data_IF_295143533323
#
_entry.id   IF_295143533323
#
_cell.length_a   1.000
_cell.length_b   1.000
_cell.length_c   1.000
_cell.angle_alpha   90.00
_cell.angle_beta   90.00
_cell.angle_gamma   90.00
#
_symmetry.space_group_name_H-M   'P 1'
#
loop_
_entity.id
_entity.type
_entity.pdbx_description
1 polymer ?
#
# COMPACT_ATOMS: atom_id res chain seq x y z
N UNK A 1 28.74 3.69 -2.95
CA UNK A 1 28.38 4.59 -2.04
C UNK A 1 26.97 5.06 -2.84
N UNK A 2 26.80 4.96 -4.70
CA UNK A 2 25.50 5.19 -5.38
C UNK A 2 24.91 3.60 -4.87
N UNK A 3 25.43 2.43 -4.98
CA UNK A 3 24.03 1.76 -4.98
C UNK A 3 23.35 1.32 -3.31
N UNK A 4 23.97 1.72 -2.44
CA UNK A 4 23.38 1.90 -1.00
C UNK A 4 22.38 3.29 -1.28
N UNK A 5 22.57 4.69 -2.00
CA UNK A 5 21.48 5.05 -2.76
C UNK A 5 20.01 4.57 -3.08
N UNK A 6 20.40 3.44 -3.52
CA UNK A 6 19.23 3.18 -4.15
C UNK A 6 18.47 2.33 -3.29
N UNK A 7 19.22 1.74 -2.51
CA UNK A 7 18.18 0.59 -1.72
C UNK A 7 17.38 1.54 -0.65
N UNK A 8 18.32 2.65 -0.32
CA UNK A 8 17.35 3.73 1.06
C UNK A 8 16.30 4.74 0.39
N UNK A 9 16.61 5.19 -0.79
CA UNK A 9 14.95 5.65 -1.52
C UNK A 9 14.36 4.90 -1.87
N UNK A 10 14.27 3.67 -1.93
CA UNK A 10 13.60 2.18 -2.00
C UNK A 10 12.56 2.39 -0.89
N UNK A 11 13.72 1.97 0.38
CA UNK A 11 13.10 1.84 1.80
C UNK A 11 11.62 3.34 2.38
N UNK A 12 12.47 4.39 1.47
CA UNK A 12 11.63 5.54 1.60
C UNK A 12 10.41 4.99 1.17
N UNK A 13 10.06 4.88 -0.20
CA UNK A 13 9.11 4.84 -1.03
C UNK A 13 8.38 3.95 -0.49
N UNK A 14 8.82 2.60 -0.06
CA UNK A 14 8.32 1.41 0.39
C UNK A 14 7.69 1.69 1.58
N UNK A 15 8.47 2.79 2.89
CA UNK A 15 7.67 3.24 4.09
C UNK A 15 5.92 3.84 3.64
N UNK A 16 6.26 4.60 2.55
CA UNK A 16 5.27 5.51 2.39
C UNK A 16 4.06 4.88 1.62
N UNK A 17 4.35 3.71 1.10
CA UNK A 17 3.40 3.34 0.47
C UNK A 17 3.00 2.12 1.43
N UNK A 18 3.34 1.11 2.00
CA UNK A 18 3.18 0.91 2.75
C UNK A 18 2.61 0.59 3.90
N UNK A 19 2.79 1.98 4.39
CA UNK A 19 1.99 2.78 5.39
C UNK A 19 0.37 2.89 5.34
N UNK A 20 0.70 3.37 3.79
CA UNK A 20 -0.97 3.51 3.06
C UNK A 20 -1.62 2.46 3.52
N UNK A 21 -1.34 1.07 2.70
CA UNK A 21 -1.80 -0.34 2.69
C UNK A 21 -2.31 -0.80 3.82
N UNK A 22 -1.40 -0.63 4.98
CA UNK A 22 -1.37 -1.08 6.33
C UNK A 22 -2.75 -0.41 7.12
N UNK A 23 -2.87 1.31 6.97
CA UNK A 23 -3.32 1.61 7.03
C UNK A 23 -4.67 2.05 7.21
N UNK A 24 -4.88 1.37 5.66
CA UNK A 24 -6.21 1.06 4.77
C UNK A 24 -6.82 -0.19 5.33
N UNK A 25 -5.95 -1.39 5.47
CA UNK A 25 -6.64 -2.16 6.13
C UNK A 25 -7.43 -2.21 7.83
N UNK A 26 -6.27 -1.52 8.29
CA UNK A 26 -6.57 -1.31 10.19
C UNK A 26 -8.19 -0.50 9.59
N UNK A 27 -8.33 0.47 8.86
CA UNK A 27 -9.31 1.48 9.15
C UNK A 27 -10.53 1.49 8.76
N UNK A 28 -10.45 0.09 7.57
CA UNK A 28 -11.44 -0.65 6.89
C UNK A 28 -12.50 -1.30 7.25
N UNK A 29 -12.53 -1.51 8.88
CA UNK A 29 -13.21 -1.78 9.76
C UNK A 29 -14.75 -0.60 9.87
N UNK A 30 -13.67 0.43 10.48
CA UNK A 30 -14.45 1.74 10.73
C UNK A 30 -15.23 2.49 9.78
N UNK A 31 -14.29 2.63 8.96
CA UNK A 31 -14.84 3.02 7.17
C UNK A 31 -16.15 2.61 6.66
N UNK A 32 -15.98 1.02 6.99
CA UNK A 32 -16.98 0.29 6.35
C UNK A 32 -18.22 0.46 6.76
N UNK A 33 -17.97 0.54 7.98
CA UNK A 33 -19.44 0.45 8.75
C UNK A 33 -19.98 2.00 9.11
N UNK A 34 -18.91 2.88 9.20
CA UNK A 34 -19.51 4.15 9.61
C UNK A 34 -19.85 5.14 8.36
N UNK A 35 -19.18 4.94 7.56
CA UNK A 35 -19.56 5.34 6.28
C UNK A 35 -20.06 5.19 4.99
N UNK A 36 -20.20 3.95 4.82
CA UNK A 36 -20.52 3.19 3.55
C UNK A 36 -22.06 2.29 4.25
N UNK A 37 -22.26 2.37 5.66
CA UNK A 37 -23.13 1.56 6.32
C UNK A 37 -22.75 0.06 6.04
N UNK A 38 -21.68 -0.76 5.92
CA UNK A 38 -21.74 -2.42 6.19
C UNK A 38 -21.91 -1.93 7.55
N UNK A 39 -23.02 -3.90 7.86
CA UNK A 39 -23.04 -4.18 8.75
C UNK A 39 -22.07 -5.24 9.02
N UNK A 40 -21.63 -5.40 10.55
CA UNK A 40 -20.90 -6.07 10.94
C UNK A 40 -20.76 -7.45 10.00
N UNK A 41 -21.76 -8.45 9.53
CA UNK A 41 -21.39 -9.76 9.14
C UNK A 41 -21.56 -9.81 7.37
N UNK A 42 -21.69 -7.91 6.37
CA UNK A 42 -21.39 -7.33 5.57
C UNK A 42 -20.09 -6.89 5.26
N UNK A 43 -19.23 -6.76 6.77
CA UNK A 43 -18.20 -6.80 6.88
C UNK A 43 -17.25 -7.41 6.80
N UNK A 44 -17.49 -8.74 7.94
CA UNK A 44 -16.59 -10.07 7.61
C UNK A 44 -16.48 -10.65 6.26
N UNK A 45 -17.72 -10.68 5.41
CA UNK A 45 -17.69 -11.25 3.96
C UNK A 45 -16.49 -10.36 3.14
N UNK A 46 -16.89 -9.00 3.07
CA UNK A 46 -16.02 -8.14 2.56
C UNK A 46 -14.19 -8.43 3.07
N UNK A 47 -14.02 -8.66 4.20
CA UNK A 47 -12.78 -9.00 4.50
C UNK A 47 -12.38 -10.10 4.14
N UNK A 48 -12.87 -11.12 4.14
CA UNK A 48 -12.75 -12.68 3.35
C UNK A 48 -12.64 -12.45 1.31
N UNK A 49 -13.52 -11.44 1.21
CA UNK A 49 -13.41 -11.22 -0.47
C UNK A 49 -11.70 -10.72 -0.77
N UNK A 50 -11.38 -9.19 0.22
CA UNK A 50 -10.28 -8.86 0.25
C UNK A 50 -9.03 -9.89 0.71
N UNK A 51 -9.16 -10.91 1.45
CA UNK A 51 -8.42 -11.65 1.71
C UNK A 51 -8.23 -12.90 0.37
N UNK A 52 -8.82 -13.12 -0.42
CA UNK A 52 -9.09 -14.08 -1.25
C UNK A 52 -8.06 -13.59 -2.12
N UNK A 53 -8.54 -11.89 -2.82
CA UNK A 53 -8.24 -10.90 -3.42
C UNK A 53 -6.15 -11.08 -3.40
N UNK A 54 -6.07 -11.18 -2.12
CA UNK A 54 -4.78 -10.79 -1.63
C UNK A 54 -3.67 -12.17 -2.37
N UNK A 55 -4.87 -13.14 -2.53
CA UNK A 55 -3.82 -14.61 -2.83
C UNK A 55 -3.54 -14.31 -4.54
N UNK A 56 -4.87 -14.09 -5.09
CA UNK A 56 -4.54 -13.71 -6.55
C UNK A 56 -3.70 -12.72 -6.88
N UNK A 57 -3.85 -11.48 -5.94
CA UNK A 57 -3.01 -10.73 -6.46
C UNK A 57 -1.40 -11.14 -6.39
N UNK A 58 -0.79 -11.44 -4.60
CA UNK A 58 0.51 -12.53 -5.09
C UNK A 58 0.90 -13.11 -6.01
N UNK A 59 -0.07 -13.91 -6.21
CA UNK A 59 -0.01 -14.74 -7.57
C UNK A 59 0.10 -13.94 -9.10
N UNK A 60 -0.76 -13.33 -9.06
CA UNK A 60 -0.35 -12.61 -10.74
C UNK A 60 0.51 -12.03 -10.76
N UNK A 61 1.00 -11.28 -9.43
CA UNK A 61 1.89 -9.27 -9.25
C UNK A 61 3.28 -10.81 -9.49
N UNK A 62 3.83 -12.40 -8.70
CA UNK A 62 4.44 -12.96 -8.83
C UNK A 62 5.46 -13.22 -10.38
N UNK A 63 3.76 -13.46 -11.30
CA UNK A 63 4.06 -13.81 -12.42
C UNK A 63 4.51 -12.21 -13.60
N UNK A 64 3.62 -11.15 -12.96
CA UNK A 64 4.14 -9.97 -13.32
C UNK A 64 5.35 -9.36 -12.99
N UNK A 65 6.21 -9.79 -11.39
CA UNK A 65 6.99 -9.36 -11.70
C UNK A 65 8.39 -9.69 -12.30
N UNK A 66 7.99 -11.33 -12.56
CA UNK A 66 9.25 -11.96 -13.53
C UNK A 66 9.49 -11.44 -15.14
N UNK A 67 7.52 -10.91 -15.57
CA UNK A 67 7.89 -10.77 -16.83
C UNK A 67 7.97 -8.82 -17.19
N UNK A 68 7.92 -8.16 -16.43
CA UNK A 68 7.78 -6.33 -16.02
C UNK A 68 9.52 -6.11 -15.54
N UNK A 69 9.94 -6.95 -14.58
CA UNK A 69 10.70 -6.59 -13.28
C UNK A 69 10.06 -5.74 -12.12
N UNK A 70 10.58 -5.81 -11.05
CA UNK A 70 10.39 -5.51 -10.08
C UNK A 70 10.42 -3.92 -9.78
N UNK A 71 11.17 -3.47 -10.29
CA UNK A 71 10.72 -2.19 -10.10
C UNK A 71 9.37 -1.65 -10.88
N UNK A 72 9.26 -1.97 -12.30
CA UNK A 72 7.31 -1.58 -12.69
C UNK A 72 6.22 -2.01 -12.16
N UNK A 73 6.92 -3.58 -11.61
CA UNK A 73 5.39 -4.19 -11.17
C UNK A 73 4.46 -3.25 -9.87
N UNK A 74 6.22 -2.64 -8.52
CA UNK A 74 5.91 -1.43 -7.76
C UNK A 74 4.90 -0.64 -8.27
N UNK A 75 5.17 -0.17 -8.85
CA UNK A 75 4.54 0.98 -9.75
C UNK A 75 3.52 0.48 -9.72
N UNK A 76 3.27 -0.09 -10.93
CA UNK A 76 1.94 -0.73 -10.98
C UNK A 76 0.59 -1.42 -9.45
N UNK A 77 1.66 -1.58 -8.54
CA UNK A 77 0.92 -1.67 -7.15
C UNK A 77 0.24 -0.55 -6.43
N UNK A 78 1.40 0.50 -7.10
CA UNK A 78 0.93 1.63 -6.06
C UNK A 78 -0.33 2.78 -6.78
N UNK A 79 0.45 2.67 -8.33
CA UNK A 79 -1.11 2.97 -9.21
C UNK A 79 -2.48 2.27 -8.93
N UNK A 80 -2.33 1.04 -8.76
CA UNK A 80 -3.49 0.49 -8.11
C UNK A 80 -4.13 0.68 -6.49
N UNK A 81 -3.41 0.87 -5.96
CA UNK A 81 -3.91 1.69 -4.01
C UNK A 81 -4.29 2.86 -4.37
N UNK A 82 -3.76 3.84 -4.99
CA UNK A 82 -4.30 5.01 -5.69
C UNK A 82 -5.65 5.09 -6.33
N UNK A 83 -5.58 4.12 -7.14
CA UNK A 83 -6.78 4.38 -7.73
C UNK A 83 -8.30 3.64 -6.89
N UNK A 84 -7.83 2.46 -5.92
CA UNK A 84 -8.73 1.76 -5.25
C UNK A 84 -8.57 2.81 -3.68
N UNK A 85 -8.14 3.96 -3.58
CA UNK A 85 -8.60 4.64 -2.23
C UNK A 85 -9.10 5.64 -2.91
N UNK A 86 -9.02 6.21 -4.60
CA UNK A 86 -10.10 7.17 -4.94
C UNK A 86 -11.85 6.48 -4.81
N UNK A 87 -11.57 5.90 -5.67
CA UNK A 87 -13.16 4.75 -5.35
C UNK A 87 -13.70 4.35 -3.82
N UNK A 88 -12.77 4.54 -2.67
CA UNK A 88 -13.12 4.41 -1.29
C UNK A 88 -13.03 5.43 -0.82
N UNK A 89 -13.27 6.84 -1.00
CA UNK A 89 -12.96 8.04 -1.02
C UNK A 89 -14.53 8.67 -1.03
N UNK A 90 -14.85 7.92 -2.81
CA UNK A 90 -16.20 8.39 -3.41
C UNK A 90 -17.00 7.27 -3.02
N UNK A 91 -17.21 7.13 -2.56
CA UNK A 91 -17.57 5.81 -2.16
C UNK A 91 -19.38 6.36 -1.34
N UNK A 92 -20.28 6.41 -2.40
CA UNK A 92 -21.58 6.35 -1.62
C UNK A 92 -22.26 4.96 -1.22
N UNK A 93 -21.93 4.47 -2.23
CA UNK A 93 -22.77 2.86 -2.26
C UNK A 93 -21.83 1.67 -2.34
N UNK A 94 -22.15 1.07 -1.08
CA UNK A 94 -21.66 -0.44 -0.66
C UNK A 94 -21.14 -1.24 -2.06
N UNK A 95 -21.57 -1.19 -3.26
CA UNK A 95 -20.53 -1.88 -4.20
C UNK A 95 -19.51 -1.41 -4.08
N UNK A 96 -19.38 -0.24 -4.64
CA UNK A 96 -18.24 0.75 -5.01
C UNK A 96 -17.27 0.23 -4.23
N UNK A 97 -17.55 0.01 -2.97
CA UNK A 97 -16.73 -0.28 -1.40
C UNK A 97 -16.06 -1.35 -1.86
N UNK A 98 -17.23 -2.72 -2.16
CA UNK A 98 -17.01 -4.31 -2.59
C UNK A 98 -15.38 -4.25 -3.38
N UNK A 99 -15.61 -3.22 -4.71
CA UNK A 99 -14.60 -3.13 -5.47
C UNK A 99 -13.16 -2.61 -4.86
N UNK A 100 -13.31 -1.32 -4.21
CA UNK A 100 -12.45 -0.96 -3.41
C UNK A 100 -11.43 -1.93 -2.35
N UNK A 101 -12.35 -3.00 -1.60
CA UNK A 101 -11.55 -3.52 -0.63
C UNK A 101 -11.10 -5.01 -1.54
N UNK A 102 -11.34 -4.92 -2.83
CA UNK A 102 -10.97 -6.17 -3.41
C UNK A 102 -10.02 -5.62 -3.86
N UNK A 103 -9.76 -4.36 -4.43
CA UNK A 103 -8.51 -3.68 -4.83
C UNK A 103 -7.46 -3.36 -4.16
N UNK A 104 -7.83 -3.42 -2.76
CA UNK A 104 -6.84 -2.94 -1.41
C UNK A 104 -6.27 -4.60 -1.40
N UNK A 105 -6.80 -5.35 -1.26
CA UNK A 105 -6.55 -6.76 -1.11
C UNK A 105 -5.22 -7.26 -2.11
N UNK A 106 -5.67 -6.92 -3.57
CA UNK A 106 -4.45 -7.26 -4.72
C UNK A 106 -3.40 -6.14 -4.23
N UNK A 107 -3.76 -5.48 -3.85
CA UNK A 107 -2.17 -4.52 -3.82
C UNK A 107 -1.55 -4.87 -2.61
N UNK A 108 -2.19 -4.87 -1.82
CA UNK A 108 -1.64 -6.02 -0.44
C UNK A 108 -1.08 -7.07 -0.77
N UNK A 109 -1.48 -8.20 -1.02
CA UNK A 109 -0.44 -9.36 -1.58
C UNK A 109 0.63 -9.24 -2.88
N UNK A 110 1.05 -8.14 -3.79
CA UNK A 110 1.31 -7.76 -5.05
C UNK A 110 2.46 -6.83 -3.83
N UNK A 111 1.92 -6.00 -3.27
CA UNK A 111 3.21 -5.47 -2.92
C UNK A 111 4.08 -6.14 -1.88
N UNK A 112 3.29 -6.93 -1.08
CA UNK A 112 4.68 -8.17 -0.23
C UNK A 112 5.38 -8.71 -1.40
N UNK A 113 4.97 -9.28 -2.49
CA UNK A 113 5.45 -9.97 -3.21
C UNK A 113 6.84 -8.77 -4.15
N UNK A 114 6.20 -8.19 -4.46
CA UNK A 114 6.80 -7.44 -5.21
C UNK A 114 8.44 -6.43 -4.50
N UNK A 115 7.67 -6.26 -3.23
CA UNK A 115 9.25 -5.10 -2.61
C UNK A 115 9.93 -6.28 -1.99
N UNK A 116 10.01 -7.27 -1.86
CA UNK A 116 10.66 -8.82 -1.02
C UNK A 116 11.99 -8.98 -2.75
N UNK A 117 10.97 -9.11 -3.70
CA UNK A 117 11.77 -9.22 -4.80
C UNK A 117 12.84 -7.96 -4.90
N UNK A 118 12.49 -6.85 -4.96
CA UNK A 118 12.74 -5.91 -4.96
C UNK A 118 14.44 -5.10 -4.71
N UNK A 119 14.35 -5.77 -3.30
CA UNK A 119 15.27 -5.35 -1.62
C UNK A 119 16.21 -6.40 -2.17
N UNK A 120 15.88 -7.49 -2.87
CA UNK A 120 16.84 -8.34 -2.90
C UNK A 120 17.54 -7.79 -4.16
N UNK A 121 16.92 -7.56 -5.36
CA UNK A 121 17.78 -7.13 -6.54
C UNK A 121 18.54 -6.21 -6.16
N UNK A 122 18.07 -5.16 -5.53
CA UNK A 122 19.14 -3.76 -5.23
C UNK A 122 20.24 -4.41 -4.15
N UNK A 123 20.24 -5.38 -3.17
CA UNK A 123 21.35 -5.45 -2.19
C UNK A 123 22.24 -6.68 -2.57
N UNK A 124 23.35 -6.28 -2.10
CA UNK A 124 24.58 -6.88 -2.23
C UNK A 124 24.32 -8.31 -1.47
N UNK A 125 25.01 -9.18 -2.30
CA UNK A 125 25.15 -10.78 -2.01
C UNK A 125 25.20 -10.71 -0.32
N UNK A 126 26.75 -10.25 0.06
CA UNK A 126 27.32 -10.29 1.61
C UNK A 126 26.30 -9.75 2.20
N UNK A 127 25.38 -8.35 2.01
CA UNK A 127 24.96 -7.51 2.77
C UNK A 127 22.93 -8.06 2.88
N UNK A 128 22.68 -9.08 2.04
CA UNK A 128 21.52 -8.97 2.32
C UNK A 128 20.08 -9.18 3.08
N UNK A 129 21.51 -10.12 4.04
CA UNK A 129 20.41 -10.20 5.27
C UNK A 129 20.19 -8.96 6.34
N UNK A 130 21.07 -7.97 6.45
CA UNK A 130 21.14 -6.84 6.77
C UNK A 130 20.32 -5.27 6.37
N UNK A 131 20.39 -5.73 4.67
CA UNK A 131 18.97 -4.74 4.57
C UNK A 131 17.82 -5.32 4.51
N UNK A 132 17.55 -6.48 4.16
CA UNK A 132 16.10 -6.98 4.47
C UNK A 132 15.31 -6.80 5.70
N UNK A 133 16.30 -6.84 7.03
CA UNK A 133 15.89 -7.11 8.17
C UNK A 133 15.94 -5.20 8.21
N UNK A 134 16.78 -4.10 7.58
CA UNK A 134 16.07 -2.73 7.90
C UNK A 134 14.66 -2.28 7.30
N UNK A 135 14.57 -3.05 5.63
CA UNK A 135 13.41 -3.33 4.91
C UNK A 135 12.08 -3.65 5.75
N UNK A 136 12.11 -4.74 6.89
CA UNK A 136 11.36 -5.29 7.57
C UNK A 136 11.01 -4.33 8.56
N UNK A 137 11.71 -3.84 9.13
CA UNK A 137 11.88 -2.33 10.40
C UNK A 137 11.00 -1.55 9.48
N UNK A 138 11.47 -0.72 8.47
CA UNK A 138 10.79 -0.14 8.10
C UNK A 138 9.49 -0.18 7.59
N UNK A 139 9.03 -0.94 7.61
CA UNK A 139 7.50 -1.72 7.16
C UNK A 139 7.00 -1.85 8.11
N UNK A 140 7.72 -1.79 9.78
CA UNK A 140 7.00 -1.73 10.90
C UNK A 140 6.75 -0.90 11.60
N UNK A 141 7.54 0.26 11.15
CA UNK A 141 7.51 1.19 11.68
C UNK A 141 6.60 2.64 10.70
N UNK A 142 6.46 2.29 9.69
CA UNK A 142 5.58 2.91 8.76
C UNK A 142 3.83 2.65 8.97
N UNK A 143 3.50 1.34 9.75
CA UNK A 143 2.22 0.74 10.23
C UNK A 143 2.21 1.46 11.47
N UNK A 144 2.61 2.41 12.05
CA UNK A 144 2.29 3.23 13.02
C UNK A 144 1.85 4.73 12.90
N UNK A 145 2.75 5.09 11.54
CA UNK A 145 2.31 6.49 11.57
C UNK A 145 1.10 6.71 11.06
N UNK A 146 0.50 5.93 9.99
CA UNK A 146 -0.76 6.31 9.17
C UNK A 146 -1.97 5.90 10.26
N UNK A 147 -2.21 5.11 10.64
CA UNK A 147 -3.40 5.35 11.74
C UNK A 147 -3.19 6.14 12.69
N UNK A 148 -1.85 6.91 13.54
CA UNK A 148 -2.08 8.05 13.84
C UNK A 148 -2.37 9.06 13.25
N UNK A 149 -1.72 9.42 11.75
CA UNK A 149 -2.43 10.42 11.10
C UNK A 149 -3.77 10.35 10.56
N UNK A 150 -4.49 9.05 10.74
CA UNK A 150 -5.63 9.53 10.13
C UNK A 150 -6.63 9.44 11.34
N UNK A 151 -6.29 9.16 12.90
CA UNK A 151 -6.89 9.22 14.02
C UNK A 151 -7.01 11.05 14.52
N UNK A 152 -5.38 11.69 14.40
CA UNK A 152 -5.76 12.64 14.20
C UNK A 152 -6.49 13.14 13.41
N UNK A 153 -6.22 13.48 12.15
CA UNK A 153 -7.21 13.97 11.25
C UNK A 153 -8.74 13.71 11.70
N UNK A 154 -8.96 12.93 11.77
CA UNK A 154 -10.63 12.26 12.33
C UNK A 154 -10.72 13.31 13.64
N UNK A 155 -10.06 13.46 14.48
CA UNK A 155 -9.83 14.16 15.68
C UNK A 155 -10.46 15.12 15.16
N UNK A 156 -9.42 16.07 14.89
CA UNK A 156 -9.76 17.31 14.76
C UNK A 156 -10.85 17.98 13.69
N UNK A 157 -10.80 17.02 13.11
CA UNK A 157 -12.74 17.08 12.19
C UNK A 157 -13.64 16.22 12.14
N UNK A 158 -13.58 16.11 13.84
CA UNK A 158 -14.59 15.53 14.46
C UNK A 158 -16.05 15.90 14.49
N UNK A 159 -15.85 17.63 14.20
CA UNK A 159 -17.43 18.45 13.84
C UNK A 159 -18.42 17.91 12.42
N UNK A 160 -16.82 17.35 11.45
CA UNK A 160 -17.44 17.42 10.00
C UNK A 160 -18.28 15.88 9.53
N UNK A 161 -18.13 15.26 11.08
CA UNK A 161 -18.79 13.74 10.65
C UNK A 161 -18.33 12.86 9.32
N UNK A 162 -18.86 12.83 8.57
CA UNK A 162 -18.43 11.44 7.60
C UNK A 162 -17.18 12.58 6.84
N UNK A 163 -17.15 13.55 6.34
CA UNK A 163 -16.25 13.88 5.73
C UNK A 163 -14.88 14.15 6.49
N UNK A 164 -14.79 13.97 7.77
CA UNK A 164 -13.58 13.64 8.67
C UNK A 164 -12.60 12.90 7.76
N UNK A 165 -13.60 11.64 7.78
CA UNK A 165 -13.06 10.20 7.21
C UNK A 165 -12.93 10.24 6.24
N UNK A 166 -13.46 10.86 5.22
CA UNK A 166 -12.73 11.03 4.11
C UNK A 166 -11.95 11.85 4.00
N UNK A 167 -11.56 12.65 4.34
CA UNK A 167 -10.42 13.36 4.33
C UNK A 167 -9.10 13.04 4.53
N UNK A 168 -9.45 12.13 5.90
CA UNK A 168 -8.45 11.29 6.97
C UNK A 168 -7.87 10.15 5.36
N UNK A 169 -9.05 9.10 4.73
CA UNK A 169 -8.74 8.28 3.66
C UNK A 169 -7.80 8.93 2.89
N UNK A 170 -8.14 10.51 2.59
CA UNK A 170 -7.40 10.99 1.48
C UNK A 170 -6.46 11.36 1.44
N UNK A 171 -5.37 11.28 2.85
CA UNK A 171 -4.22 11.61 3.49
C UNK A 171 -3.47 10.58 3.07
N UNK A 172 -3.80 9.17 2.83
CA UNK A 172 -3.24 7.87 2.73
C UNK A 172 -2.88 7.94 0.79
N UNK A 173 -4.04 8.67 0.15
CA UNK A 173 -3.47 8.98 -1.61
C UNK A 173 -2.33 10.04 -1.19
N UNK A 174 -2.59 11.21 -0.43
CA UNK A 174 -1.12 11.69 -0.82
C UNK A 174 -0.17 11.20 0.11
N UNK A 175 -0.12 9.99 0.60
CA UNK A 175 1.19 9.39 1.07
C UNK A 175 1.55 8.48 0.27
N UNK A 176 0.41 7.60 -0.48
CA UNK A 176 1.49 6.95 -1.62
C UNK A 176 1.59 7.63 -3.10
N UNK A 177 0.86 8.63 -2.98
CA UNK A 177 1.67 9.80 -4.49
C UNK A 177 3.43 9.68 -3.79
N UNK A 178 3.34 10.24 -2.35
CA UNK A 178 4.79 10.98 -2.45
C UNK A 178 5.57 9.63 -2.25
N UNK A 179 5.21 8.15 -2.30
CA UNK A 179 5.82 6.52 -1.78
C UNK A 179 6.25 6.61 -3.43
N UNK A 180 5.26 6.95 -4.50
CA UNK A 180 5.42 6.29 -6.23
C UNK A 180 6.32 7.75 -6.45
N UNK A 181 6.50 8.70 -6.39
CA UNK A 181 7.43 9.66 -6.58
C UNK A 181 8.70 9.74 -5.87
N UNK A 182 8.88 9.41 -4.68
CA UNK A 182 10.23 8.52 -4.64
C UNK A 182 10.53 7.02 -4.96
N UNK A 183 10.27 6.42 -5.31
CA UNK A 183 10.07 5.02 -5.93
C UNK A 183 10.56 5.48 -7.48
N UNK A 184 10.10 6.25 -8.39
CA UNK A 184 10.34 6.40 -9.93
C UNK A 184 11.45 7.12 -9.65
N UNK A 185 12.46 7.87 -8.59
CA UNK A 185 13.58 8.45 -8.83
C UNK A 185 14.75 7.43 -8.24
N UNK A 186 14.50 5.88 -8.01
CA UNK A 186 15.27 4.94 -7.84
C UNK A 186 15.82 4.48 -8.86
N UNK A 187 17.07 4.77 -9.15
CA UNK A 187 18.32 4.77 -9.82
C UNK A 187 18.66 3.25 -9.91
N UNK A 188 17.64 2.35 -11.12
CA UNK A 188 18.09 0.60 -10.64
C UNK A 188 19.34 0.70 -12.30
N UNK A 189 20.41 0.29 -11.60
CA UNK A 189 21.45 -0.11 -12.70
C UNK A 189 21.14 -0.96 -13.55
N UNK A 190 20.17 -2.27 -13.34
CA UNK A 190 19.89 -3.33 -14.04
C UNK A 190 18.48 -2.99 -14.63
N UNK A 191 17.49 -2.22 -15.09
CA UNK A 191 16.74 -1.83 -15.69
C UNK A 191 16.97 -1.39 -17.31
N UNK A 192 18.16 -1.45 -17.35
CA UNK A 192 18.78 -0.50 -19.22
C UNK A 192 19.54 -1.70 -19.91
N UNK A 193 19.45 -3.27 -19.04
CA UNK A 193 20.40 -4.36 -20.23
C UNK A 193 19.17 -5.36 -20.50
N UNK A 194 18.07 -5.65 -21.63
CA UNK A 194 17.79 -6.04 -21.95
C UNK A 194 16.76 -5.59 -23.46
#
# INVERSE_FOLDING_TARGET
MKQYKAIFTFMIAYFFINDAIATTIAMMAVYATTIVGFTSGQFIILYLVSTLSTIIGSLAFGYITKAIGAKRAITLVALLMIIALVFAVFATEQWMFWIAGSMFGISLGSMWVTSRTYIIELSPIEKRGQFFGLFAFSGKVSSIIGPAVYGTVTLWMKDYGTLASRVALSTLILMTVIGLLVHLKVNDKNGNSK
#
